data_IF_349544310389
#
_entry.id   IF_349544310389
#
_cell.length_a   1.000
_cell.length_b   1.000
_cell.length_c   1.000
_cell.angle_alpha   90.00
_cell.angle_beta   90.00
_cell.angle_gamma   90.00
#
_symmetry.space_group_name_H-M   'P 1'
#
loop_
_entity.id
_entity.type
_entity.pdbx_description
1 polymer ?
#
# COMPACT_ATOMS: atom_id res chain seq x y z
N UNK A 1 8.19 -3.95 17.95
CA UNK A 1 7.25 -3.95 18.79
C UNK A 1 6.87 -5.55 19.43
N UNK A 2 7.18 -5.43 20.45
CA UNK A 2 6.89 -7.26 21.12
C UNK A 2 5.46 -7.58 21.45
N UNK A 3 5.53 -8.41 20.66
CA UNK A 3 4.04 -9.01 20.52
C UNK A 3 4.06 -9.90 21.92
N UNK A 4 4.62 -9.94 22.97
CA UNK A 4 4.03 -10.78 23.97
C UNK A 4 3.68 -9.41 24.56
N UNK A 5 3.89 -8.03 24.68
CA UNK A 5 3.59 -6.90 25.31
C UNK A 5 1.97 -6.86 25.45
N UNK A 6 1.07 -7.70 24.43
CA UNK A 6 -0.03 -7.39 24.10
C UNK A 6 -0.63 -6.41 22.72
N UNK A 7 -1.42 -6.52 22.58
CA UNK A 7 -2.17 -5.41 21.24
C UNK A 7 -2.08 -3.80 21.83
N UNK A 8 -1.39 -2.97 21.42
CA UNK A 8 -1.19 -1.71 21.24
C UNK A 8 -2.52 -0.87 21.17
N UNK A 9 -3.47 -1.80 19.93
CA UNK A 9 -4.75 -1.70 19.41
C UNK A 9 -5.57 -1.55 20.95
N UNK A 10 -5.38 -2.61 21.61
CA UNK A 10 -6.36 -2.93 22.71
C UNK A 10 -6.38 -1.36 23.62
N UNK A 11 -5.25 -0.58 23.70
CA UNK A 11 -5.00 0.34 24.26
C UNK A 11 -5.20 1.49 24.03
N UNK A 12 -5.66 1.88 23.14
CA UNK A 12 -6.22 2.95 22.10
C UNK A 12 -7.46 3.42 22.62
N UNK A 13 -8.06 4.61 23.01
CA UNK A 13 -9.38 4.83 23.29
C UNK A 13 -9.51 5.90 22.22
N UNK A 14 -9.16 6.17 20.97
CA UNK A 14 -9.66 7.00 19.75
C UNK A 14 -8.78 6.21 18.59
N UNK A 15 -9.49 6.43 17.50
CA UNK A 15 -8.40 5.71 16.08
C UNK A 15 -8.72 7.56 15.33
N UNK A 16 -7.80 7.63 14.00
CA UNK A 16 -7.58 8.12 13.57
C UNK A 16 -8.29 7.94 11.58
N UNK A 17 -8.90 6.33 11.81
CA UNK A 17 -9.79 6.27 11.12
C UNK A 17 -10.96 7.28 10.88
N UNK A 18 -11.52 6.73 9.85
CA UNK A 18 -13.17 7.40 9.54
C UNK A 18 -14.20 6.49 10.19
N UNK A 19 -13.84 5.63 10.49
CA UNK A 19 -14.81 4.06 10.72
C UNK A 19 -14.27 4.32 12.04
N UNK A 20 -15.09 4.40 13.06
CA UNK A 20 -15.04 4.67 14.67
C UNK A 20 -14.56 3.44 15.25
N UNK A 21 -14.94 2.02 14.81
CA UNK A 21 -14.76 1.00 15.16
C UNK A 21 -13.42 0.17 14.47
N UNK A 22 -12.54 1.07 13.44
CA UNK A 22 -11.22 0.74 13.12
C UNK A 22 -10.13 1.15 14.36
N UNK A 23 -9.38 0.39 14.92
CA UNK A 23 -8.16 0.58 16.12
C UNK A 23 -6.87 -0.01 15.30
N UNK A 24 -7.23 -0.94 13.98
CA UNK A 24 -6.28 -1.49 13.62
C UNK A 24 -4.60 -0.54 12.82
N UNK A 25 -3.78 -0.65 12.95
CA UNK A 25 -2.49 0.16 12.53
C UNK A 25 -2.06 0.17 11.15
N UNK A 26 -1.92 0.97 10.60
CA UNK A 26 -1.34 0.86 9.39
C UNK A 26 -0.46 1.60 9.04
N UNK A 27 0.67 1.17 8.26
CA UNK A 27 2.13 2.14 7.86
C UNK A 27 2.33 2.04 6.51
N UNK A 28 2.93 3.18 6.16
CA UNK A 28 3.42 3.20 4.70
C UNK A 28 5.13 3.78 4.58
N UNK A 29 5.75 3.44 3.82
CA UNK A 29 6.74 4.15 4.01
C UNK A 29 6.49 5.80 3.77
N UNK A 30 7.57 6.81 3.80
CA UNK A 30 7.23 8.11 3.17
C UNK A 30 8.36 8.29 2.05
N UNK A 31 7.34 8.93 0.77
CA UNK A 31 8.08 9.13 0.02
C UNK A 31 8.45 10.34 -0.25
N UNK A 32 9.80 10.81 -0.60
CA UNK A 32 10.85 12.50 -0.83
C UNK A 32 10.86 12.13 -2.56
N UNK A 33 11.11 13.70 -2.40
CA UNK A 33 11.49 14.26 -3.82
C UNK A 33 12.80 14.78 -3.74
N UNK A 34 13.60 13.90 -4.55
CA UNK A 34 15.27 14.39 -4.72
C UNK A 34 15.13 15.54 -5.49
N UNK A 35 15.60 16.83 -5.22
CA UNK A 35 15.65 17.88 -6.40
C UNK A 35 16.98 17.41 -6.61
N UNK A 36 16.96 18.43 -8.34
CA UNK A 36 18.20 18.36 -8.77
C UNK A 36 19.89 19.12 -8.05
N UNK A 37 19.70 20.08 -7.15
CA UNK A 37 20.73 20.68 -5.98
C UNK A 37 20.84 19.61 -4.91
N UNK A 38 20.35 18.26 -4.83
CA UNK A 38 20.59 16.97 -3.92
C UNK A 38 19.81 17.05 -2.60
N UNK A 39 18.85 18.12 -2.12
CA UNK A 39 18.03 18.46 -1.31
C UNK A 39 16.83 17.68 -1.42
N UNK A 40 16.48 16.95 -0.34
CA UNK A 40 14.99 16.15 -0.12
C UNK A 40 14.28 16.79 0.37
N UNK A 41 13.19 16.63 -0.07
CA UNK A 41 11.74 17.41 0.40
C UNK A 41 10.71 15.99 0.52
N UNK A 42 10.33 16.21 2.27
CA UNK A 42 9.28 14.69 2.08
C UNK A 42 8.18 15.52 1.22
N UNK A 43 7.39 14.61 0.58
CA UNK A 43 6.24 14.83 -0.03
C UNK A 43 5.03 14.64 0.61
N UNK A 44 4.02 15.23 0.63
CA UNK A 44 3.33 15.30 1.74
C UNK A 44 1.61 14.47 1.30
N UNK A 45 1.17 13.89 2.19
CA UNK A 45 -0.42 13.19 1.82
C UNK A 45 -1.55 14.01 1.43
N UNK A 46 -2.43 13.54 0.78
CA UNK A 46 -3.15 14.00 0.50
C UNK A 46 -4.65 13.14 0.74
N UNK A 47 -5.87 13.76 0.85
CA UNK A 47 -6.79 12.62 0.92
C UNK A 47 -7.49 12.27 -0.38
N UNK A 48 -7.76 11.00 0.01
CA UNK A 48 -8.84 10.44 -2.00
C UNK A 48 -10.08 10.74 -1.95
N UNK A 49 -10.67 10.97 -3.13
CA UNK A 49 -12.19 11.23 -3.33
C UNK A 49 -12.89 10.47 -2.07
N UNK A 50 -13.49 11.41 -1.73
CA UNK A 50 -14.82 11.00 -0.89
C UNK A 50 -14.80 11.13 0.51
N UNK A 51 -12.95 11.32 1.07
CA UNK A 51 -12.39 11.61 2.01
C UNK A 51 -12.10 13.10 2.54
N UNK A 52 -13.08 14.15 1.93
CA UNK A 52 -13.06 15.51 2.03
C UNK A 52 -13.21 16.17 3.59
N UNK A 53 -11.46 16.92 3.44
CA UNK A 53 -11.62 17.15 5.12
C UNK A 53 -10.69 16.48 5.95
N UNK A 54 -10.32 15.56 5.54
CA UNK A 54 -9.10 14.77 6.28
C UNK A 54 -7.75 14.99 6.06
N UNK A 55 -7.10 15.17 6.34
CA UNK A 55 -5.49 15.98 6.63
C UNK A 55 -4.80 14.43 6.28
N UNK A 56 -4.09 14.22 4.93
CA UNK A 56 -3.58 13.07 4.63
C UNK A 56 -3.90 11.88 4.96
N UNK A 57 -3.06 11.15 5.05
CA UNK A 57 -3.48 9.34 5.64
C UNK A 57 -3.35 8.83 4.80
N UNK A 58 -3.91 7.42 4.14
CA UNK A 58 -4.45 6.20 3.59
C UNK A 58 -6.18 5.48 3.15
N UNK A 59 -6.28 5.18 2.36
CA UNK A 59 -7.34 4.98 1.89
C UNK A 59 -7.22 3.35 2.22
N UNK A 60 -8.02 2.66 3.33
CA UNK A 60 -7.66 1.52 2.98
C UNK A 60 -9.07 0.69 2.73
N UNK A 61 -8.74 -0.47 2.43
CA UNK A 61 -10.15 -1.25 1.91
C UNK A 61 -9.89 -2.49 2.18
N UNK A 62 -11.09 -3.27 2.93
CA UNK A 62 -11.24 -4.68 3.16
C UNK A 62 -12.27 -4.87 2.16
N UNK A 63 -11.69 -5.98 1.73
CA UNK A 63 -12.82 -6.44 0.02
C UNK A 63 -12.82 -7.35 0.62
N UNK A 64 -14.06 -8.00 0.11
CA UNK A 64 -14.37 -9.98 0.01
C UNK A 64 -13.82 -10.17 -1.44
N UNK A 65 -14.67 -9.15 -2.40
CA UNK A 65 -14.33 -9.30 -3.84
C UNK A 65 -14.01 -8.27 -4.50
N UNK A 66 -13.54 -7.92 -5.95
CA UNK A 66 -12.96 -7.39 -6.54
C UNK A 66 -13.62 -6.14 -5.76
N UNK A 67 -13.18 -4.35 -5.90
CA UNK A 67 -13.71 -3.50 -5.78
C UNK A 67 -14.76 -2.77 -6.71
N UNK A 68 -15.29 -2.95 -8.00
CA UNK A 68 -15.98 -3.09 -8.99
C UNK A 68 -16.84 -4.47 -8.70
N UNK A 69 -17.51 -4.98 -8.23
CA UNK A 69 -18.53 -6.01 -7.35
C UNK A 69 -18.80 -5.64 -6.11
N UNK A 70 -19.68 -4.69 -6.70
CA UNK A 70 -20.28 -4.55 -5.11
C UNK A 70 -21.36 -4.86 -4.12
N UNK A 71 -21.37 -6.47 -4.61
CA UNK A 71 -22.26 -7.69 -3.56
C UNK A 71 -21.35 -8.19 -2.58
N UNK A 72 -20.01 -8.36 -2.75
CA UNK A 72 -19.12 -8.12 -1.93
C UNK A 72 -19.70 -9.77 -1.25
N UNK A 73 -19.95 -10.81 -2.19
CA UNK A 73 -20.47 -12.33 -1.36
C UNK A 73 -19.73 -13.44 -0.90
N UNK A 74 -18.27 -13.12 -1.38
CA UNK A 74 -17.33 -14.36 -1.04
C UNK A 74 -16.80 -14.08 0.30
N UNK A 75 -17.54 -15.29 0.63
CA UNK A 75 -17.26 -15.77 2.20
C UNK A 75 -15.67 -16.18 2.33
N UNK A 76 -15.37 -15.37 3.30
CA UNK A 76 -13.63 -14.62 3.87
C UNK A 76 -13.85 -15.00 5.39
N UNK A 77 -12.48 -15.27 6.20
CA UNK A 77 -12.61 -15.27 7.64
C UNK A 77 -11.75 -13.77 7.61
N UNK A 78 -12.34 -13.54 8.72
CA UNK A 78 -12.03 -12.10 9.94
C UNK A 78 -10.61 -12.19 10.08
N UNK A 79 -10.35 -10.82 9.80
CA UNK A 79 -9.00 -10.90 10.60
C UNK A 79 -9.09 -10.89 12.08
N UNK A 80 -7.96 -12.00 13.14
CA UNK A 80 -7.89 -11.72 14.39
C UNK A 80 -7.35 -11.08 15.07
N UNK A 81 -7.14 -10.22 16.56
CA UNK A 81 -6.57 -9.73 17.30
C UNK A 81 -5.05 -10.10 17.11
N UNK A 82 -4.25 -9.07 16.97
CA UNK A 82 -3.00 -9.58 16.80
C UNK A 82 -2.51 -9.87 15.40
N UNK A 83 -3.23 -9.90 14.43
CA UNK A 83 -2.91 -10.22 12.45
C UNK A 83 -1.71 -9.41 12.14
N UNK A 84 -1.00 -9.72 11.86
CA UNK A 84 0.55 -8.71 11.26
C UNK A 84 0.46 -9.07 9.33
N UNK A 85 0.95 -8.23 8.62
CA UNK A 85 0.71 -8.46 7.65
C UNK A 85 1.92 -7.36 7.13
N UNK A 86 2.69 -7.73 6.42
CA UNK A 86 4.10 -6.69 5.51
C UNK A 86 3.96 -7.12 4.06
N UNK A 87 4.01 -6.16 2.96
CA UNK A 87 4.14 -6.16 1.86
C UNK A 87 5.70 -5.39 1.59
N UNK A 88 6.53 -6.12 0.37
CA UNK A 88 7.52 -5.12 0.05
C UNK A 88 8.94 -5.10 1.33
N UNK A 89 10.38 -5.33 0.47
CA UNK A 89 11.28 -5.40 1.67
C UNK A 89 12.12 -3.80 1.37
N UNK A 90 12.34 -3.42 2.41
CA UNK A 90 13.16 -2.19 2.60
C UNK A 90 14.52 -2.31 2.76
N UNK A 91 15.10 -3.41 2.74
CA UNK A 91 16.39 -3.91 2.38
C UNK A 91 17.07 -3.98 0.65
N UNK A 92 15.90 -4.08 -0.17
CA UNK A 92 16.01 -4.50 -1.55
C UNK A 92 16.66 -3.37 -2.46
N UNK A 93 17.18 -3.26 -3.10
CA UNK A 93 18.26 -2.53 -4.00
C UNK A 93 18.44 -2.90 -5.24
N UNK A 94 17.26 -4.06 -5.96
CA UNK A 94 17.67 -3.87 -7.40
C UNK A 94 15.90 -4.09 -7.52
N UNK A 95 15.53 -4.11 -9.42
CA UNK A 95 14.65 -4.04 -9.86
C UNK A 95 13.99 -5.90 -9.83
N UNK A 96 15.13 -6.36 -10.16
CA UNK A 96 14.91 -8.03 -9.92
C UNK A 96 13.95 -8.50 -8.28
N UNK A 97 14.83 -7.52 -7.07
CA UNK A 97 14.08 -8.22 -5.85
C UNK A 97 13.16 -7.23 -5.94
N UNK A 98 12.57 -6.09 -6.46
CA UNK A 98 11.20 -5.10 -6.25
C UNK A 98 10.15 -6.10 -6.91
N UNK A 99 10.39 -6.65 -7.89
CA UNK A 99 9.64 -7.33 -8.76
C UNK A 99 8.93 -8.53 -8.08
N UNK A 100 9.55 -9.03 -7.33
CA UNK A 100 8.62 -9.80 -6.22
C UNK A 100 7.47 -9.70 -5.70
N UNK A 101 7.14 -8.43 -5.41
CA UNK A 101 6.19 -7.34 -5.29
C UNK A 101 5.46 -6.83 -6.11
N UNK A 102 5.22 -7.77 -7.10
CA UNK A 102 4.07 -7.32 -8.02
C UNK A 102 2.71 -6.43 -8.17
N UNK A 103 2.43 -6.44 -6.95
CA UNK A 103 1.19 -6.15 -5.94
C UNK A 103 1.23 -4.70 -5.39
N UNK A 104 2.77 -3.98 -5.39
CA UNK A 104 3.09 -2.71 -5.24
C UNK A 104 3.10 -1.26 -6.65
N UNK A 105 2.04 -1.09 -6.51
CA UNK A 105 1.91 0.17 -8.42
C UNK A 105 1.63 1.41 -8.14
N UNK A 106 2.29 2.34 -8.82
CA UNK A 106 1.68 3.63 -9.15
C UNK A 106 0.97 4.26 -9.65
N UNK A 107 0.38 4.80 -9.58
CA UNK A 107 -0.42 5.58 -10.90
C UNK A 107 -0.19 7.60 -11.16
N UNK A 108 0.10 7.57 -11.63
CA UNK A 108 0.32 8.70 -12.24
C UNK A 108 -1.18 9.67 -12.34
N UNK A 109 -1.33 10.56 -11.39
CA UNK A 109 -2.46 11.16 -11.10
C UNK A 109 -2.72 12.70 -11.79
N UNK A 110 -3.47 12.25 -13.08
CA UNK A 110 -3.86 13.64 -13.69
C UNK A 110 -4.76 14.24 -13.02
N UNK A 111 -5.69 13.79 -12.22
CA UNK A 111 -6.53 14.37 -11.12
C UNK A 111 -7.09 13.46 -10.39
N UNK A 112 -7.79 13.38 -9.20
CA UNK A 112 -7.97 12.72 -8.19
C UNK A 112 -8.89 11.62 -8.55
N UNK A 113 -9.31 11.39 -9.54
CA UNK A 113 -10.07 10.10 -10.65
C UNK A 113 -9.09 9.28 -11.23
N UNK A 114 -8.34 9.71 -12.06
CA UNK A 114 -7.26 8.73 -11.90
C UNK A 114 -6.98 7.19 -11.73
N UNK A 115 -7.22 6.43 -12.68
CA UNK A 115 -6.65 5.01 -11.61
C UNK A 115 -6.13 4.14 -12.47
N UNK A 116 -5.94 4.48 -13.93
CA UNK A 116 -4.61 3.51 -14.97
C UNK A 116 -3.89 5.01 -15.51
N UNK A 117 -3.01 4.32 -16.59
CA UNK A 117 -2.74 3.16 -16.37
C UNK A 117 -1.76 2.73 -14.94
N UNK A 118 -1.82 1.78 -14.37
CA UNK A 118 -0.51 1.21 -13.16
C UNK A 118 0.46 0.80 -13.46
N UNK A 119 1.71 1.25 -12.62
CA UNK A 119 3.41 0.93 -13.35
C UNK A 119 3.88 0.44 -12.03
N UNK A 120 4.92 -0.67 -12.36
CA UNK A 120 5.65 -0.77 -11.18
C UNK A 120 7.24 0.19 -10.84
N UNK A 121 6.94 1.28 -11.64
CA UNK A 121 8.15 2.15 -11.28
C UNK A 121 7.28 3.54 -11.22
N UNK A 122 8.09 4.36 -10.32
CA UNK A 122 7.75 5.59 -10.60
C UNK A 122 7.55 6.56 -11.96
N UNK A 123 6.70 7.62 -11.71
CA UNK A 123 6.35 8.29 -13.27
C UNK A 123 7.69 8.63 -13.55
N UNK A 124 7.69 8.83 -14.42
CA UNK A 124 9.26 9.40 -15.59
C UNK A 124 8.77 11.04 -15.42
N UNK A 125 7.57 11.40 -15.91
CA UNK A 125 6.83 12.36 -15.46
C UNK A 125 5.81 13.22 -14.68
N UNK A 126 6.03 14.70 -14.72
CA UNK A 126 5.32 15.29 -13.57
C UNK A 126 3.69 14.82 -13.37
N UNK A 127 3.32 14.59 -12.46
CA UNK A 127 1.76 14.34 -12.30
C UNK A 127 1.46 15.38 -11.83
N UNK A 128 0.01 16.06 -12.72
CA UNK A 128 -0.16 17.71 -11.88
C UNK A 128 -1.32 17.35 -10.43
N UNK A 129 -1.43 16.41 -10.04
CA UNK A 129 -2.20 15.83 -8.56
C UNK A 129 -1.28 15.17 -7.68
N UNK A 130 -0.78 14.46 -8.28
CA UNK A 130 0.09 13.19 -7.31
C UNK A 130 0.01 11.84 -8.08
N UNK A 131 1.01 11.70 -7.32
CA UNK A 131 1.67 9.96 -7.02
C UNK A 131 0.67 9.04 -6.61
N UNK A 132 0.08 8.15 -7.11
CA UNK A 132 -0.93 7.11 -6.01
C UNK A 132 0.08 5.90 -6.06
N UNK A 133 0.09 5.56 -4.66
CA UNK A 133 0.47 4.41 -4.39
C UNK A 133 -0.14 3.44 -4.27
N UNK A 134 -0.08 2.31 -4.64
CA UNK A 134 -1.21 0.85 -4.32
C UNK A 134 -0.46 -0.15 -3.88
N UNK A 135 -1.20 -0.34 -3.14
CA UNK A 135 -0.43 -1.39 -1.76
C UNK A 135 -1.47 -2.80 -1.65
N UNK A 136 -1.49 -4.03 -2.74
CA UNK A 136 -2.52 -4.87 -1.99
C UNK A 136 -1.99 -5.89 -1.62
N UNK A 137 -2.61 -6.58 -0.42
CA UNK A 137 -1.97 -7.71 0.59
C UNK A 137 -2.58 -9.11 -0.35
N UNK A 138 -2.07 -10.19 0.38
CA UNK A 138 -2.50 -11.35 -0.20
C UNK A 138 -3.60 -11.63 0.54
N UNK A 139 -4.06 -12.89 -0.06
CA UNK A 139 -5.79 -12.89 0.55
C UNK A 139 -5.90 -14.69 1.17
N UNK A 140 -4.67 -15.49 0.86
CA UNK A 140 -4.87 -16.78 1.61
C UNK A 140 -3.91 -16.89 2.91
N UNK A 141 -4.29 -17.29 4.27
CA UNK A 141 -3.60 -17.25 4.93
C UNK A 141 -3.53 -18.40 5.55
N UNK A 142 -2.52 -19.50 6.57
CA UNK A 142 -1.95 -20.69 6.27
C UNK A 142 -3.44 -21.38 7.48
N UNK A 143 -4.03 -20.74 8.11
CA UNK A 143 -5.13 -20.66 9.03
C UNK A 143 -4.83 -21.10 10.37
N UNK A 144 -3.48 -20.73 10.61
CA UNK A 144 -2.86 -20.96 12.18
C UNK A 144 -1.93 -19.65 12.29
N UNK A 145 -1.26 -19.21 11.71
CA UNK A 145 0.45 -18.44 12.44
C UNK A 145 -0.54 -16.67 12.18
N UNK A 146 -0.56 -15.67 13.15
CA UNK A 146 -1.28 -15.10 13.07
C UNK A 146 -0.36 -13.75 12.57
N UNK A 147 1.18 -14.32 12.63
CA UNK A 147 2.40 -12.89 12.66
C UNK A 147 3.57 -14.52 12.29
N UNK A 148 4.20 -13.92 11.35
CA UNK A 148 5.27 -14.71 10.84
C UNK A 148 6.63 -14.19 11.66
N UNK A 149 7.73 -14.84 11.55
CA UNK A 149 9.01 -13.86 11.88
C UNK A 149 9.02 -12.64 11.04
N UNK A 150 9.09 -12.90 9.08
CA UNK A 150 9.53 -12.06 8.39
C UNK A 150 7.77 -11.43 8.15
N UNK A 151 6.73 -11.45 9.13
CA UNK A 151 5.45 -11.27 8.84
C UNK A 151 4.69 -11.39 7.59
N UNK A 152 5.43 -12.28 6.91
CA UNK A 152 5.15 -12.44 5.44
C UNK A 152 4.42 -13.91 4.99
N UNK A 153 5.31 -14.96 5.25
CA UNK A 153 5.54 -16.31 5.00
C UNK A 153 3.71 -16.69 5.38
N UNK A 154 3.25 -16.52 6.60
CA UNK A 154 1.73 -16.81 6.59
C UNK A 154 0.77 -16.66 6.01
N UNK A 155 0.90 -15.84 5.31
CA UNK A 155 0.05 -15.05 3.96
C UNK A 155 0.24 -16.03 2.39
N UNK A 156 -0.13 -15.94 1.33
CA UNK A 156 0.55 -15.96 -0.25
C UNK A 156 -1.08 -15.38 -0.89
N UNK A 157 -0.20 -15.01 -1.69
CA UNK A 157 -1.31 -14.74 -3.33
C UNK A 157 -2.10 -16.27 -3.77
N UNK A 158 -3.33 -15.60 -4.21
CA UNK A 158 -3.52 -17.18 -5.02
C UNK A 158 -3.32 -17.60 -5.92
N UNK A 159 -2.78 -19.20 -5.90
CA UNK A 159 -2.13 -20.04 -6.70
C UNK A 159 -1.99 -20.00 -8.04
N UNK A 160 -3.11 -19.36 -8.69
CA UNK A 160 -3.38 -19.07 -10.13
C UNK A 160 -4.70 -17.89 -10.01
N UNK A 161 -4.50 -17.01 -10.90
CA UNK A 161 -5.33 -15.90 -11.30
C UNK A 161 -4.67 -14.77 -9.85
N UNK A 162 -5.90 -13.66 -9.64
CA UNK A 162 -5.37 -12.91 -9.16
C UNK A 162 -6.64 -12.86 -7.82
N UNK A 163 -6.52 -11.47 -7.04
CA UNK A 163 -8.01 -11.50 -6.08
C UNK A 163 -9.15 -10.85 -7.09
N UNK A 164 -9.00 -10.32 -7.97
CA UNK A 164 -9.93 -9.63 -9.43
C UNK A 164 -10.78 -11.26 -9.75
N UNK A 165 -9.66 -11.85 -10.19
CA UNK A 165 -10.60 -13.27 -10.50
C UNK A 165 -11.07 -14.21 -9.77
N UNK A 166 -10.88 -13.62 -8.29
CA UNK A 166 -11.59 -14.77 -7.58
C UNK A 166 -10.26 -15.96 -7.31
N UNK A 167 -9.02 -16.20 -7.82
CA UNK A 167 -8.39 -17.36 -7.35
C UNK A 167 -8.27 -18.07 -6.41
N UNK A 168 -7.70 -19.06 -6.43
CA UNK A 168 -8.16 -19.93 -5.43
C UNK A 168 -6.57 -19.74 -4.63
N UNK A 169 -7.23 -20.15 -3.24
CA UNK A 169 -5.99 -20.09 -2.35
C UNK A 169 -5.07 -21.43 -2.33
N UNK A 170 -4.08 -21.84 -2.54
CA UNK A 170 -3.33 -22.64 -2.10
C UNK A 170 -3.58 -23.85 -1.04
N UNK A 171 -2.45 -24.78 -1.15
CA UNK A 171 -3.51 -25.77 -0.17
C UNK A 171 -2.50 -25.45 1.22
N UNK A 172 -1.55 -24.88 0.94
CA UNK A 172 -0.35 -24.36 2.29
C UNK A 172 -1.28 -23.38 2.59
N UNK A 173 -1.96 -22.23 2.40
CA UNK A 173 -2.84 -21.45 2.91
C UNK A 173 -4.40 -21.35 2.50
N UNK A 174 -4.81 -22.46 2.90
CA UNK A 174 -5.95 -22.56 2.69
C UNK A 174 -7.44 -21.61 3.30
N UNK A 175 -7.17 -20.82 4.07
CA UNK A 175 -8.18 -19.97 4.59
C UNK A 175 -8.22 -18.49 4.01
N UNK A 176 -9.15 -18.61 3.22
CA UNK A 176 -9.53 -16.89 2.54
C UNK A 176 -9.42 -16.04 3.50
N UNK A 177 -9.16 -14.85 3.43
CA UNK A 177 -9.50 -13.49 4.10
C UNK A 177 -9.87 -12.81 3.11
N UNK A 178 -10.49 -11.22 3.43
CA UNK A 178 -10.40 -10.03 3.13
C UNK A 178 -9.09 -9.55 2.05
N UNK A 179 -9.30 -9.54 1.08
CA UNK A 179 -8.18 -8.38 0.77
C UNK A 179 -8.31 -7.28 1.35
N UNK A 180 -6.65 -6.78 1.93
CA UNK A 180 -6.16 -5.39 2.48
C UNK A 180 -6.09 -5.10 1.48
N UNK A 181 -6.19 -3.50 1.07
CA UNK A 181 -5.40 -2.61 0.07
C UNK A 181 -5.27 -1.39 0.39
N UNK A 182 -4.36 -0.67 0.19
CA UNK A 182 -3.71 0.78 0.56
C UNK A 182 -3.96 1.44 -0.68
N UNK A 183 -4.69 2.61 -0.72
CA UNK A 183 -4.10 4.02 -1.67
C UNK A 183 -4.02 4.82 -0.74
N UNK A 184 -2.28 5.76 -1.29
CA UNK A 184 -1.81 6.83 -0.71
C UNK A 184 -1.52 7.85 -1.83
N UNK A 185 -1.82 8.64 -1.81
CA UNK A 185 -2.01 9.82 -2.64
C UNK A 185 -0.68 10.56 -2.07
N UNK A 186 0.44 10.64 -2.99
CA UNK A 186 1.81 11.43 -2.45
C UNK A 186 1.17 13.08 -3.18
N UNK A 187 0.96 13.93 -2.98
CA UNK A 187 1.06 15.19 -3.37
C UNK A 187 2.57 15.45 -3.77
N UNK A 188 2.20 15.74 -5.50
CA UNK A 188 4.06 16.09 -6.03
C UNK A 188 3.50 17.52 -6.78
N UNK A 189 2.85 17.99 -6.63
CA UNK A 189 1.64 19.24 -7.55
C UNK A 189 3.10 20.26 -7.39
N UNK A 190 3.85 20.54 -6.43
CA UNK A 190 4.72 21.70 -5.89
C UNK A 190 6.33 21.11 -6.46
N UNK A 191 6.17 19.83 -7.27
CA UNK A 191 7.58 19.47 -7.35
C UNK A 191 7.19 18.99 -9.33
N UNK A 192 6.40 19.25 -9.45
CA UNK A 192 5.98 19.45 -11.42
C UNK A 192 6.74 20.22 -12.45
N UNK A 193 8.25 21.32 -11.92
CA UNK A 193 8.62 21.89 -12.61
C UNK A 193 9.82 21.21 -12.98
N UNK A 194 10.17 20.21 -14.24
CA UNK A 194 11.36 20.09 -14.67
C UNK A 194 12.57 20.49 -14.66
N UNK A 195 12.87 22.08 -13.95
CA UNK A 195 13.68 22.28 -13.95
C UNK A 195 14.30 21.74 -12.78
N UNK A 196 13.33 21.28 -11.29
CA UNK A 196 14.05 20.95 -10.51
C UNK A 196 14.06 19.15 -10.05
N UNK A 197 13.71 18.77 -11.19
CA UNK A 197 14.47 17.15 -11.57
C UNK A 197 15.61 17.01 -12.31
N UNK A 198 16.06 15.85 -12.31
CA UNK A 198 17.55 15.69 -12.58
C UNK A 198 17.35 15.68 -14.23
N UNK A 199 18.91 16.41 -14.72
CA UNK A 199 19.44 16.24 -15.74
C UNK A 199 19.16 15.05 -16.39
N UNK A 200 19.77 13.96 -15.94
CA UNK A 200 20.09 12.87 -16.86
C UNK A 200 18.91 12.05 -17.14
N UNK A 201 17.85 12.51 -17.03
CA UNK A 201 15.88 12.49 -17.30
C UNK A 201 15.54 11.45 -16.26
N UNK A 202 16.38 10.50 -14.79
CA UNK A 202 16.11 10.02 -14.21
C UNK A 202 14.58 10.81 -13.41
N UNK A 203 13.78 10.04 -12.53
CA UNK A 203 12.89 10.66 -12.20
C UNK A 203 13.52 10.71 -10.93
N UNK A 204 12.85 11.26 -10.18
CA UNK A 204 13.45 12.30 -8.46
C UNK A 204 12.63 11.78 -7.39
N UNK A 205 11.55 11.00 -7.06
CA UNK A 205 10.86 9.97 -6.59
C UNK A 205 11.09 9.39 -5.48
N UNK A 206 12.14 8.70 -4.13
CA UNK A 206 12.61 7.82 -3.57
C UNK A 206 11.87 7.69 -2.08
N UNK A 207 11.98 6.87 -1.77
CA UNK A 207 11.27 5.92 -0.24
C UNK A 207 12.32 6.70 0.42
N UNK A 208 11.75 6.47 1.90
CA UNK A 208 12.42 6.70 3.28
C UNK A 208 13.59 6.01 3.41
N UNK A 209 13.58 4.76 2.64
CA UNK A 209 14.98 3.90 2.74
C UNK A 209 16.24 3.88 2.02
N UNK A 210 15.96 5.24 1.02
CA UNK A 210 16.77 5.59 0.30
C UNK A 210 17.09 3.95 -1.17
N UNK A 211 15.78 3.82 -1.92
CA UNK A 211 15.90 2.90 -2.77
C UNK A 211 16.84 2.91 -3.86
N UNK A 212 17.46 3.99 -4.07
CA UNK A 212 18.31 4.62 -5.05
C UNK A 212 19.34 3.62 -5.51
#
# INVERSE_FOLDING_TARGET
MDPESGDIAERATCTTCQFSEDFSNYWTAMLFFRARNGSYHRVPQIPNVGFDGQKGGMTVYYMQDALANYEQTSKVTAFKTGFRMLIGDASYRTKEQANRFRQITYTCLQDLSTRFPETMDFPKEPCPTGIMANVRFPTCWDGKNLDSPDHMSHMSYPETGTFESGGPCPASHPVRVPQLMYETIWDTSQFNSKDLWPEDGSQPFVWSMDDT
#
